data_IF_925231641701
#
_entry.id   IF_925231641701
#
_cell.length_a   1.000
_cell.length_b   1.000
_cell.length_c   1.000
_cell.angle_alpha   90.00
_cell.angle_beta   90.00
_cell.angle_gamma   90.00
#
_symmetry.space_group_name_H-M   'P 1'
#
loop_
_entity.id
_entity.type
_entity.pdbx_description
1 polymer ?
#
# COMPACT_ATOMS: atom_id res chain seq x y z
N UNK A 1 -10.97 -17.29 -31.48
CA UNK A 1 -10.58 -17.50 -30.13
C UNK A 1 -9.51 -15.53 -30.07
N UNK A 2 -10.70 -15.20 -28.65
CA UNK A 2 -9.76 -13.54 -28.41
C UNK A 2 -8.54 -13.96 -27.47
N UNK A 3 -7.82 -13.27 -27.79
CA UNK A 3 -6.27 -13.44 -27.27
C UNK A 3 -6.38 -13.25 -25.68
N UNK A 4 -7.83 -12.39 -24.71
CA UNK A 4 -7.36 -13.21 -23.61
C UNK A 4 -7.83 -14.02 -23.13
N UNK A 5 -8.83 -15.01 -23.60
CA UNK A 5 -9.02 -16.73 -23.37
C UNK A 5 -7.93 -17.10 -23.27
N UNK A 6 -6.98 -16.98 -24.69
CA UNK A 6 -5.43 -17.65 -24.62
C UNK A 6 -4.83 -17.37 -23.42
N UNK A 7 -4.32 -16.38 -23.37
CA UNK A 7 -3.76 -16.17 -21.95
C UNK A 7 -3.86 -16.17 -20.75
N UNK A 8 -5.41 -16.68 -20.52
CA UNK A 8 -5.96 -16.87 -19.15
C UNK A 8 -6.01 -18.65 -19.31
N UNK A 9 -5.49 -19.43 -20.49
CA UNK A 9 -5.47 -20.96 -20.58
C UNK A 9 -4.24 -21.21 -20.63
N UNK A 10 -3.00 -19.91 -20.56
CA UNK A 10 -1.37 -20.53 -20.20
C UNK A 10 -1.00 -19.72 -19.09
N UNK A 11 -2.53 -20.43 -18.32
CA UNK A 11 -1.99 -19.88 -16.47
C UNK A 11 -1.23 -18.21 -16.71
N UNK A 12 -1.05 -17.00 -17.37
CA UNK A 12 -0.79 -15.82 -17.35
C UNK A 12 -1.45 -15.23 -16.07
N UNK A 13 -1.12 -15.23 -14.90
CA UNK A 13 -1.21 -14.13 -14.20
C UNK A 13 -0.96 -12.56 -14.44
N UNK A 14 -2.21 -12.04 -14.69
CA UNK A 14 -2.99 -10.61 -14.67
C UNK A 14 -3.28 -9.94 -13.32
N UNK A 15 -2.74 -9.20 -13.19
CA UNK A 15 -2.32 -8.06 -12.18
C UNK A 15 -0.85 -8.13 -11.36
N UNK A 16 -1.48 -7.45 -10.01
CA UNK A 16 0.43 -7.67 -8.84
C UNK A 16 0.35 -8.96 -8.77
N UNK A 17 1.82 -9.28 -8.86
CA UNK A 17 2.61 -10.47 -8.74
C UNK A 17 2.13 -11.10 -7.76
N UNK A 18 1.46 -12.66 -7.72
CA UNK A 18 1.45 -12.89 -6.08
C UNK A 18 3.05 -12.98 -5.13
N UNK A 19 2.47 -12.63 -4.26
CA UNK A 19 3.16 -12.58 -3.30
C UNK A 19 4.08 -11.03 -2.53
N UNK A 20 3.80 -9.90 -3.77
CA UNK A 20 4.36 -8.92 -3.80
C UNK A 20 3.70 -7.98 -3.09
N UNK A 21 3.10 -8.19 -1.69
CA UNK A 21 2.80 -7.56 -0.73
C UNK A 21 3.88 -7.03 -0.09
N UNK A 22 4.08 -5.87 0.35
CA UNK A 22 5.34 -4.94 0.44
C UNK A 22 5.14 -5.40 2.17
N UNK A 23 6.32 -6.18 2.69
CA UNK A 23 6.44 -6.29 4.15
C UNK A 23 6.24 -5.21 4.78
N UNK A 24 5.82 -4.90 6.13
CA UNK A 24 5.29 -4.02 6.74
C UNK A 24 6.50 -2.78 7.03
N UNK A 25 7.88 -3.48 6.97
CA UNK A 25 9.22 -2.74 7.72
C UNK A 25 9.37 -2.12 6.23
N UNK A 26 9.14 -2.30 5.08
CA UNK A 26 9.56 -1.69 3.85
C UNK A 26 8.82 -0.60 3.70
N UNK A 27 6.89 -1.01 3.88
CA UNK A 27 6.13 -0.03 3.85
C UNK A 27 6.49 1.31 5.11
N UNK A 28 7.20 1.00 6.11
CA UNK A 28 7.71 2.56 7.14
C UNK A 28 9.06 2.81 6.51
N UNK A 29 9.80 1.93 5.96
CA UNK A 29 10.72 2.66 4.94
C UNK A 29 10.71 3.26 4.05
N UNK A 30 9.47 3.68 3.05
CA UNK A 30 9.05 4.02 2.02
C UNK A 30 7.89 5.25 2.54
N UNK A 31 7.62 5.22 3.50
CA UNK A 31 6.90 6.61 4.03
C UNK A 31 7.10 6.90 5.45
N UNK A 32 8.58 7.87 5.54
CA UNK A 32 9.03 8.43 6.78
C UNK A 32 8.17 9.55 6.76
N UNK A 33 7.82 10.22 6.08
CA UNK A 33 6.96 11.29 6.13
C UNK A 33 5.52 10.96 6.83
N UNK A 34 4.75 9.95 6.80
CA UNK A 34 3.83 9.46 7.06
C UNK A 34 3.80 8.77 8.81
N UNK A 35 4.92 8.60 9.28
CA UNK A 35 5.41 8.22 10.39
C UNK A 35 5.49 9.38 11.40
N UNK A 36 6.45 10.29 10.72
CA UNK A 36 6.60 11.73 11.57
C UNK A 36 5.06 12.10 11.76
N UNK A 37 4.38 12.15 10.48
CA UNK A 37 3.28 13.46 11.14
C UNK A 37 2.29 12.80 11.86
N UNK A 38 2.20 11.22 12.08
CA UNK A 38 1.24 10.19 13.27
C UNK A 38 2.09 10.35 14.21
N UNK A 39 3.12 10.52 14.45
CA UNK A 39 3.92 10.88 15.73
C UNK A 39 3.47 12.49 16.11
N UNK A 40 3.35 13.50 15.03
CA UNK A 40 3.21 14.65 15.65
C UNK A 40 1.46 15.17 16.24
N UNK A 41 0.69 13.70 15.87
CA UNK A 41 -0.26 13.96 15.97
C UNK A 41 -1.42 14.16 15.50
N UNK A 42 -1.06 14.43 13.72
CA UNK A 42 -2.31 14.58 12.84
C UNK A 42 -3.08 13.43 12.69
N UNK A 43 -3.98 13.64 12.16
CA UNK A 43 -5.13 12.95 11.68
C UNK A 43 -5.30 12.12 10.59
N UNK A 44 -5.18 10.56 10.51
CA UNK A 44 -4.87 10.10 9.32
C UNK A 44 -5.30 10.30 8.09
N UNK A 45 -6.48 11.20 8.23
CA UNK A 45 -7.24 11.97 6.86
C UNK A 45 -6.51 13.03 6.43
N UNK A 46 -6.09 14.39 7.10
CA UNK A 46 -4.80 15.27 6.85
C UNK A 46 -3.68 15.16 6.83
N UNK A 47 -3.15 13.60 7.04
CA UNK A 47 -2.21 13.08 6.37
C UNK A 47 -1.86 12.19 5.45
N UNK A 48 -2.99 12.13 4.87
CA UNK A 48 -3.25 11.67 3.78
C UNK A 48 -3.41 12.46 2.50
N UNK A 49 -3.88 13.83 3.03
CA UNK A 49 -4.35 14.96 2.39
C UNK A 49 -3.21 15.58 1.83
N UNK A 50 -2.13 16.02 2.58
CA UNK A 50 -0.45 16.39 2.63
C UNK A 50 0.11 15.71 1.96
N UNK A 51 -0.27 14.08 2.09
CA UNK A 51 1.22 13.31 1.38
C UNK A 51 0.62 13.12 0.02
N UNK A 52 -0.85 13.12 -0.34
CA UNK A 52 -1.49 12.61 -1.30
C UNK A 52 -1.23 11.28 -1.44
N UNK A 53 -1.66 10.43 -0.64
CA UNK A 53 -1.68 9.40 -0.53
C UNK A 53 -2.86 8.63 0.07
N UNK A 54 -3.61 7.65 -0.21
CA UNK A 54 -5.16 7.00 -0.13
C UNK A 54 -5.19 7.15 1.72
N UNK A 55 -6.07 6.99 2.42
CA UNK A 55 -6.41 6.94 3.47
C UNK A 55 -6.01 5.45 4.16
N UNK A 56 -6.16 4.36 3.48
CA UNK A 56 -5.91 3.24 3.52
C UNK A 56 -4.34 3.23 3.72
N UNK A 57 -3.46 3.56 3.01
CA UNK A 57 -2.18 3.35 3.16
C UNK A 57 -1.61 3.76 4.27
N UNK A 58 -2.39 5.01 4.79
CA UNK A 58 -2.11 5.96 6.04
C UNK A 58 -2.80 5.17 7.29
N UNK A 59 -3.91 4.71 7.25
CA UNK A 59 -4.04 3.27 8.19
C UNK A 59 -3.24 2.02 8.15
N UNK A 60 -2.73 1.35 6.76
CA UNK A 60 -1.58 0.25 7.35
C UNK A 60 -0.78 0.59 7.76
N UNK A 61 0.36 1.57 7.87
CA UNK A 61 1.31 2.38 8.64
C UNK A 61 0.92 2.15 9.80
N UNK A 62 -0.33 3.37 10.07
CA UNK A 62 -0.59 3.26 11.33
C UNK A 62 -1.20 1.88 12.07
N UNK A 63 -2.09 1.06 11.65
CA UNK A 63 -1.39 -0.29 12.72
C UNK A 63 -0.03 -1.15 12.34
N UNK A 64 0.69 -0.92 11.75
CA UNK A 64 1.66 -1.30 11.84
C UNK A 64 3.17 -0.70 12.87
N UNK A 65 2.53 0.62 13.12
CA UNK A 65 2.94 1.07 14.45
C UNK A 65 2.81 0.48 16.05
N UNK A 66 1.10 -0.02 15.65
CA UNK A 66 0.72 -0.38 16.87
C UNK A 66 0.88 -1.88 17.43
N UNK A 67 1.76 -2.54 15.99
CA UNK A 67 2.08 -4.26 16.79
C UNK A 67 4.29 -4.18 17.09
#
# INVERSE_FOLDING_TARGET
MRGQQQAKAQGKHFGRPKGTAKPVQELLKEYPGILKDLKSGLSIRKTAAFRNVSVDTVQRVKKALAS
#
